data_IF_587697526909
#
_entry.id   IF_587697526909
#
_cell.length_a   1.000
_cell.length_b   1.000
_cell.length_c   1.000
_cell.angle_alpha   90.00
_cell.angle_beta   90.00
_cell.angle_gamma   90.00
#
_symmetry.space_group_name_H-M   'P 1'
#
loop_
_entity.id
_entity.type
_entity.pdbx_description
1 polymer ?
#
# COMPACT_ATOMS: atom_id res chain seq x y z
N UNK A 1 -3.67 11.14 22.11
CA UNK A 1 -2.81 10.54 21.20
C UNK A 1 -4.29 9.75 20.23
N UNK A 2 -4.34 10.24 18.74
CA UNK A 2 -5.55 9.76 18.32
C UNK A 2 -5.00 8.33 17.85
N UNK A 3 -6.16 7.71 17.70
CA UNK A 3 -6.09 6.10 17.57
C UNK A 3 -5.70 5.83 15.97
N UNK A 4 -4.53 4.95 15.73
CA UNK A 4 -4.01 5.05 14.57
C UNK A 4 -4.99 3.39 13.82
N UNK A 5 -5.80 3.67 13.03
CA UNK A 5 -6.71 2.35 12.36
C UNK A 5 -5.98 2.12 11.14
N UNK A 6 -5.53 0.71 11.31
CA UNK A 6 -4.60 -0.57 10.86
C UNK A 6 -5.56 -0.70 9.33
N UNK A 7 -7.15 -1.23 9.39
CA UNK A 7 -7.49 -1.69 8.57
C UNK A 7 -9.37 -1.73 9.12
N UNK A 8 -10.04 -2.03 8.22
CA UNK A 8 -11.29 -1.64 8.77
C UNK A 8 -11.70 -3.63 8.14
N UNK A 9 -13.17 -4.08 8.50
CA UNK A 9 -13.60 -5.40 8.54
C UNK A 9 -14.97 -4.75 8.35
N UNK A 10 -15.52 -5.27 7.27
CA UNK A 10 -17.39 -5.71 7.24
C UNK A 10 -17.27 -6.65 7.12
N UNK A 11 -18.09 -7.60 8.11
CA UNK A 11 -18.87 -9.14 7.85
C UNK A 11 -20.37 -8.86 7.10
N UNK A 12 -20.48 -9.88 6.24
CA UNK A 12 -21.73 -10.32 5.60
C UNK A 12 -22.50 -11.88 5.76
N UNK A 13 -23.58 -11.69 5.68
CA UNK A 13 -24.29 -13.34 5.55
C UNK A 13 -24.19 -13.63 4.29
N UNK A 14 -24.43 -12.92 2.66
CA UNK A 14 -24.22 -13.34 1.69
C UNK A 14 -23.14 -12.68 1.22
N UNK A 15 -22.63 -13.69 0.06
CA UNK A 15 -21.29 -13.18 -0.85
C UNK A 15 -21.68 -12.00 -1.68
N UNK A 16 -22.89 -11.74 -2.71
CA UNK A 16 -23.55 -10.61 -3.17
C UNK A 16 -23.39 -9.90 -2.32
N UNK A 17 -23.75 -9.85 -0.98
CA UNK A 17 -23.42 -8.15 -0.75
C UNK A 17 -22.07 -7.99 -0.47
N UNK A 18 -21.26 -8.70 -0.28
CA UNK A 18 -19.69 -8.00 0.27
C UNK A 18 -19.03 -7.91 -1.52
N UNK A 19 -19.68 -8.36 -2.80
CA UNK A 19 -19.22 -7.85 -3.83
C UNK A 19 -20.16 -6.99 -3.90
N UNK A 20 -20.96 -6.80 -3.71
CA UNK A 20 -21.97 -5.19 -3.92
C UNK A 20 -21.06 -4.38 -2.97
N UNK A 21 -20.52 -4.52 -1.87
CA UNK A 21 -19.25 -3.30 -1.36
C UNK A 21 -18.11 -3.43 -2.03
N UNK A 22 -17.64 -4.20 -2.61
CA UNK A 22 -16.35 -4.04 -3.51
C UNK A 22 -16.53 -2.98 -4.54
N UNK A 23 -18.11 -3.14 -5.39
CA UNK A 23 -18.23 -1.92 -6.27
C UNK A 23 -18.54 -1.04 -5.90
N UNK A 24 -18.23 -0.43 -4.41
CA UNK A 24 -18.79 0.73 -3.54
C UNK A 24 -19.89 0.79 -3.24
N UNK A 25 -20.84 0.36 -3.58
CA UNK A 25 -22.43 -0.05 -2.95
C UNK A 25 -22.79 -0.20 -1.91
N UNK A 26 -22.46 0.86 -0.86
CA UNK A 26 -22.60 0.51 0.55
C UNK A 26 -23.82 1.14 0.95
N UNK A 27 -25.01 0.17 1.73
CA UNK A 27 -26.20 0.34 2.75
C UNK A 27 -25.93 0.89 3.87
N UNK A 28 -26.53 2.54 4.23
CA UNK A 28 -26.57 2.24 5.74
C UNK A 28 -28.02 2.60 5.79
N UNK A 29 -28.06 1.81 7.06
CA UNK A 29 -29.36 1.46 8.08
C UNK A 29 -29.67 2.75 8.51
N UNK A 30 -30.94 2.79 9.24
CA UNK A 30 -31.35 4.02 10.08
C UNK A 30 -30.85 3.33 11.31
N UNK A 31 -30.85 4.49 12.70
CA UNK A 31 -30.22 4.30 13.85
C UNK A 31 -31.66 3.00 14.62
N UNK A 32 -33.01 3.53 13.76
CA UNK A 32 -33.88 2.99 14.53
C UNK A 32 -33.79 1.42 14.40
N UNK A 33 -33.23 0.98 12.92
CA UNK A 33 -32.92 -1.02 12.32
C UNK A 33 -32.55 -1.23 13.89
N UNK A 34 -31.13 -0.70 14.34
CA UNK A 34 -30.59 -1.28 15.20
C UNK A 34 -31.07 -1.28 16.40
N UNK A 35 -31.93 -0.51 17.05
CA UNK A 35 -32.76 -1.19 17.94
C UNK A 35 -33.46 -1.65 17.66
N UNK A 36 -34.53 -2.13 16.96
CA UNK A 36 -35.38 -3.07 17.05
C UNK A 36 -34.95 -4.78 16.35
N UNK A 37 -33.59 -4.90 16.00
CA UNK A 37 -32.89 -5.74 16.46
C UNK A 37 -32.96 -6.22 17.66
N UNK A 38 -34.18 -8.22 17.33
CA UNK A 38 -34.05 -8.98 19.53
C UNK A 38 -32.69 -9.46 19.21
N UNK A 39 -32.12 -9.32 20.41
CA UNK A 39 -31.00 -9.59 20.48
C UNK A 39 -30.56 -10.97 20.48
N UNK A 40 -30.48 -11.47 18.88
CA UNK A 40 -30.00 -12.64 18.85
C UNK A 40 -28.15 -12.08 18.38
N UNK A 41 -27.58 -12.64 18.98
CA UNK A 41 -25.67 -13.02 19.58
C UNK A 41 -25.23 -11.59 19.61
N UNK A 42 -25.72 -10.73 19.83
CA UNK A 42 -24.67 -9.33 20.50
C UNK A 42 -25.14 -8.42 19.68
N UNK A 43 -25.65 -8.68 18.40
CA UNK A 43 -26.45 -7.93 17.53
C UNK A 43 -27.23 -6.80 17.34
N UNK A 44 -28.34 -6.99 18.95
CA UNK A 44 -29.51 -5.72 19.37
C UNK A 44 -28.48 -5.06 20.16
N UNK A 45 -28.61 -3.41 20.45
CA UNK A 45 -28.50 -2.66 21.27
C UNK A 45 -29.83 -1.92 21.79
N UNK A 46 -30.29 -2.38 22.74
CA UNK A 46 -31.79 -1.42 23.15
C UNK A 46 -31.44 -0.20 23.68
N UNK A 47 -30.40 0.02 23.64
CA UNK A 47 -29.87 1.58 24.14
C UNK A 47 -28.87 2.22 23.50
N UNK A 48 -29.08 2.19 22.46
CA UNK A 48 -28.52 2.78 20.77
C UNK A 48 -29.11 4.07 21.23
N UNK A 49 -27.45 5.04 20.93
CA UNK A 49 -28.05 6.39 20.52
C UNK A 49 -28.27 6.96 22.22
N UNK A 50 -28.43 6.68 23.33
CA UNK A 50 -28.85 7.06 24.62
C UNK A 50 -27.78 8.34 24.86
N UNK A 51 -28.93 9.61 24.84
CA UNK A 51 -28.13 10.95 25.39
C UNK A 51 -27.93 11.09 26.71
N UNK A 52 -28.15 10.24 27.83
CA UNK A 52 -27.99 10.60 28.88
C UNK A 52 -28.45 9.30 29.74
N UNK A 53 -27.26 8.78 30.89
CA UNK A 53 -27.77 7.58 31.36
C UNK A 53 -27.24 8.23 32.73
N UNK A 54 -27.81 8.38 34.10
CA UNK A 54 -27.92 8.65 35.02
C UNK A 54 -28.09 7.51 36.22
N UNK A 55 -26.92 7.90 37.23
CA UNK A 55 -27.50 6.40 38.64
C UNK A 55 -27.94 7.13 39.76
N UNK A 56 -28.94 6.31 40.05
CA UNK A 56 -30.03 6.46 40.71
C UNK A 56 -29.72 7.78 41.61
N UNK A 57 -28.44 7.37 42.31
CA UNK A 57 -27.94 7.95 43.72
C UNK A 57 -27.04 9.60 43.39
N UNK A 58 -27.38 9.73 41.89
CA UNK A 58 -26.73 11.25 41.70
C UNK A 58 -27.70 12.03 40.97
N UNK A 59 -29.22 11.24 40.80
CA UNK A 59 -30.29 12.06 40.44
C UNK A 59 -31.72 12.15 41.30
N UNK A 60 -32.18 12.97 40.91
CA UNK A 60 -34.08 13.35 41.16
C UNK A 60 -34.70 13.45 40.33
N UNK A 61 -35.62 13.06 40.29
CA UNK A 61 -36.68 13.51 39.11
C UNK A 61 -38.12 13.99 39.40
N UNK A 62 -38.75 15.10 38.88
CA UNK A 62 -39.48 15.96 38.70
C UNK A 62 -40.66 15.75 37.72
N UNK A 63 -41.65 15.45 37.98
CA UNK A 63 -42.68 15.04 36.43
C UNK A 63 -43.85 15.92 36.77
N UNK A 64 -44.17 17.08 36.72
CA UNK A 64 -45.48 17.84 37.21
C UNK A 64 -45.07 18.21 38.69
N UNK A 65 -45.78 18.52 39.50
CA UNK A 65 -45.73 18.21 41.20
C UNK A 65 -45.38 16.72 41.58
N UNK A 66 -45.21 15.63 40.92
CA UNK A 66 -44.33 14.40 41.58
C UNK A 66 -43.33 14.36 41.70
N UNK A 67 -42.50 14.10 42.79
CA UNK A 67 -40.83 14.05 42.66
C UNK A 67 -40.12 12.41 43.78
N UNK A 68 -39.45 12.58 43.19
CA UNK A 68 -39.11 10.91 42.59
C UNK A 68 -37.59 11.08 43.21
N UNK A 69 -37.34 10.75 44.76
CA UNK A 69 -35.88 10.93 45.19
C UNK A 69 -35.11 9.78 44.78
N UNK A 70 -34.00 9.76 45.02
CA UNK A 70 -32.99 8.79 44.93
C UNK A 70 -32.96 7.61 45.06
N UNK A 71 -33.39 7.52 46.57
CA UNK A 71 -33.84 6.17 47.29
C UNK A 71 -35.14 5.05 46.52
N UNK A 72 -35.74 6.23 45.73
CA UNK A 72 -37.06 5.78 44.90
C UNK A 72 -36.92 4.83 43.51
N UNK A 73 -35.60 5.39 42.75
CA UNK A 73 -35.08 4.92 42.00
C UNK A 73 -34.39 3.46 41.93
N UNK A 74 -34.87 2.36 41.31
CA UNK A 74 -33.98 0.93 41.72
C UNK A 74 -33.20 0.84 40.17
N UNK A 75 -33.21 1.80 39.54
CA UNK A 75 -32.35 1.18 38.38
C UNK A 75 -31.71 2.55 37.36
N UNK A 76 -30.60 2.78 36.76
CA UNK A 76 -29.79 3.66 36.25
C UNK A 76 -31.09 3.90 35.55
N UNK A 77 -31.56 5.82 35.26
CA UNK A 77 -32.45 6.41 33.62
C UNK A 77 -31.45 6.60 33.31
N UNK A 78 -32.10 6.38 31.71
CA UNK A 78 -31.67 6.74 30.91
C UNK A 78 -32.35 7.71 29.88
N UNK A 79 -32.46 8.45 28.89
CA UNK A 79 -32.75 9.43 28.29
C UNK A 79 -32.65 8.89 26.74
N UNK A 80 -33.42 9.08 25.63
CA UNK A 80 -33.03 8.33 24.57
C UNK A 80 -34.30 9.11 23.93
N UNK A 81 -33.69 9.97 22.37
CA UNK A 81 -34.26 11.24 22.43
C UNK A 81 -34.84 10.01 20.58
N UNK A 82 -36.18 11.09 19.90
CA UNK A 82 -36.18 10.53 18.99
C UNK A 82 -35.77 11.17 17.56
N UNK A 83 -34.95 12.81 17.99
CA UNK A 83 -34.21 13.10 16.65
C UNK A 83 -33.20 12.50 16.24
N UNK A 84 -32.69 11.55 16.58
CA UNK A 84 -31.60 10.03 16.18
C UNK A 84 -32.27 9.38 15.16
N UNK A 85 -33.80 9.15 14.99
CA UNK A 85 -34.11 8.19 14.22
C UNK A 85 -33.88 8.93 12.34
N UNK A 86 -33.47 10.29 12.02
CA UNK A 86 -33.08 10.73 11.42
C UNK A 86 -31.49 10.18 10.89
N UNK A 87 -31.54 9.41 11.42
CA UNK A 87 -29.79 9.20 11.12
C UNK A 87 -29.46 7.85 10.90
N UNK A 88 -28.63 7.68 9.65
CA UNK A 88 -27.98 6.38 8.63
C UNK A 88 -26.60 6.07 9.47
N UNK A 89 -26.41 4.72 9.83
CA UNK A 89 -25.32 4.51 10.10
C UNK A 89 -24.44 3.44 9.16
N UNK A 90 -22.98 3.55 8.98
CA UNK A 90 -22.29 2.88 8.76
C UNK A 90 -21.56 2.22 9.69
N UNK A 91 -21.26 1.10 9.42
CA UNK A 91 -20.70 0.18 10.99
C UNK A 91 -19.49 -0.86 10.49
N UNK A 92 -18.28 -0.29 11.15
CA UNK A 92 -17.00 -1.59 10.55
C UNK A 92 -16.44 -1.95 11.50
N UNK A 93 -15.83 -3.04 11.96
CA UNK A 93 -14.99 -3.16 12.78
C UNK A 93 -13.88 -2.31 12.45
N UNK A 94 -12.75 -1.41 13.09
CA UNK A 94 -11.49 -0.90 13.23
C UNK A 94 -10.66 -1.67 14.02
N UNK A 95 -9.77 -2.12 12.81
CA UNK A 95 -8.36 -2.92 13.93
C UNK A 95 -7.60 -1.56 14.10
N UNK A 96 -7.01 -1.53 15.41
CA UNK A 96 -6.60 0.24 15.30
C UNK A 96 -5.65 -0.20 17.21
N UNK A 97 -4.96 0.09 17.11
CA UNK A 97 -3.74 0.52 18.18
C UNK A 97 -3.86 1.94 18.60
N UNK A 98 -3.77 1.95 20.24
CA UNK A 98 -3.06 3.21 20.70
C UNK A 98 -1.56 3.07 21.70
N UNK A 99 -1.35 1.58 21.87
CA UNK A 99 -0.30 1.13 22.73
C UNK A 99 0.74 1.25 21.70
N UNK A 100 0.91 0.94 20.75
CA UNK A 100 2.25 0.81 20.00
C UNK A 100 2.48 1.70 18.97
N UNK A 101 3.61 2.94 19.44
CA UNK A 101 4.12 3.65 18.30
C UNK A 101 4.90 3.28 17.26
N UNK A 102 5.67 1.24 17.37
CA UNK A 102 6.83 0.58 16.82
C UNK A 102 6.64 -0.69 17.37
N UNK A 103 6.65 -1.61 16.17
CA UNK A 103 6.51 -2.81 16.79
C UNK A 103 7.63 -3.67 16.43
N UNK A 104 8.18 -4.50 17.43
CA UNK A 104 9.32 -5.16 17.66
C UNK A 104 9.79 -6.75 18.36
N UNK A 105 10.28 -7.61 18.24
CA UNK A 105 10.49 -8.76 18.56
C UNK A 105 10.11 -9.09 19.84
N UNK A 106 10.33 -7.80 20.73
CA UNK A 106 9.37 -7.43 22.48
C UNK A 106 8.04 -7.90 22.77
N UNK A 107 7.79 -7.22 21.64
CA UNK A 107 6.49 -6.67 21.51
C UNK A 107 5.21 -7.38 20.84
N UNK A 108 5.85 -8.35 19.70
CA UNK A 108 4.70 -8.47 18.48
C UNK A 108 4.03 -9.34 19.20
N UNK A 109 4.56 -10.14 20.24
CA UNK A 109 3.06 -10.87 20.54
C UNK A 109 1.25 -10.25 21.40
N UNK A 110 2.27 -9.36 21.72
CA UNK A 110 0.77 -7.99 22.93
C UNK A 110 0.28 -7.50 21.62
N UNK A 111 1.19 -7.10 20.51
CA UNK A 111 0.36 -6.64 19.24
C UNK A 111 -0.26 -6.98 18.35
N UNK A 112 0.27 -8.28 18.50
CA UNK A 112 -0.80 -9.14 17.68
C UNK A 112 -2.45 -9.41 18.18
N UNK A 113 -1.87 -10.01 19.48
CA UNK A 113 -3.47 -10.23 20.34
C UNK A 113 -4.50 -8.44 19.98
N UNK A 114 -3.64 -7.45 20.06
CA UNK A 114 -4.51 -6.27 20.18
C UNK A 114 -4.73 -5.92 19.18
N UNK A 115 -4.74 -6.60 17.59
CA UNK A 115 -5.20 -6.59 16.50
C UNK A 115 -6.13 -7.59 15.95
N UNK A 116 -5.94 -8.53 17.07
CA UNK A 116 -6.88 -9.79 16.69
C UNK A 116 -8.81 -9.23 16.64
N UNK A 117 -9.22 -9.81 15.87
CA UNK A 117 -10.82 -9.87 15.81
C UNK A 117 -11.63 -10.59 16.54
N UNK A 118 -12.37 -10.47 17.74
CA UNK A 118 -12.73 -11.32 18.36
C UNK A 118 -13.57 -12.42 17.64
N UNK A 119 -13.83 -13.36 18.65
CA UNK A 119 -14.53 -14.54 17.84
C UNK A 119 -15.87 -14.37 17.48
N UNK A 120 -16.65 -13.99 18.22
CA UNK A 120 -18.03 -13.58 18.37
C UNK A 120 -18.83 -12.64 17.56
N UNK A 121 -17.55 -11.57 17.07
CA UNK A 121 -17.09 -10.88 15.97
C UNK A 121 -17.02 -11.81 14.35
N UNK A 122 -16.31 -12.59 14.40
CA UNK A 122 -16.45 -13.38 13.54
C UNK A 122 -17.08 -14.36 12.78
N UNK A 123 -18.54 -14.78 13.82
CA UNK A 123 -19.34 -15.29 13.59
C UNK A 123 -20.71 -14.47 13.10
N UNK A 124 -20.68 -13.41 12.51
CA UNK A 124 -21.72 -12.61 12.24
C UNK A 124 -21.66 -12.52 10.66
N UNK A 125 -21.21 -13.50 10.60
CA UNK A 125 -21.26 -13.83 8.80
C UNK A 125 -20.60 -14.65 8.55
N UNK A 126 -20.93 -15.00 6.94
CA UNK A 126 -19.91 -16.34 6.26
C UNK A 126 -18.76 -15.65 5.43
N UNK A 127 -18.99 -14.09 5.13
CA UNK A 127 -18.04 -13.28 4.47
C UNK A 127 -17.69 -12.37 4.78
N UNK A 128 -16.33 -11.65 4.79
CA UNK A 128 -15.27 -10.60 5.47
C UNK A 128 -14.81 -9.59 3.63
N UNK A 129 -15.33 -8.63 4.11
CA UNK A 129 -14.40 -7.28 3.45
C UNK A 129 -13.00 -7.35 4.45
N UNK A 130 -12.19 -7.52 3.92
CA UNK A 130 -11.39 -6.15 4.68
C UNK A 130 -10.55 -4.90 3.77
N UNK A 131 -10.71 -4.08 4.65
CA UNK A 131 -10.32 -3.03 3.95
C UNK A 131 -9.19 -2.11 3.91
N UNK A 132 -8.23 -2.74 3.47
CA UNK A 132 -6.40 -3.01 3.20
C UNK A 132 -6.13 -1.33 3.62
N UNK A 133 -6.71 -0.31 2.91
CA UNK A 133 -6.14 0.85 3.01
C UNK A 133 -7.45 1.62 3.41
N UNK A 134 -7.43 2.02 4.85
CA UNK A 134 -8.61 2.72 5.54
C UNK A 134 -8.54 4.16 5.23
N UNK A 135 -7.25 4.85 5.32
CA UNK A 135 -7.16 6.02 4.91
C UNK A 135 -7.79 6.59 3.24
N UNK A 136 -7.80 5.87 2.23
CA UNK A 136 -8.55 6.39 1.42
C UNK A 136 -9.83 5.63 0.98
N UNK A 137 -10.34 4.97 1.91
CA UNK A 137 -11.17 4.68 2.47
C UNK A 137 -12.59 6.04 2.57
N UNK A 138 -11.54 6.25 3.80
CA UNK A 138 -12.25 7.49 4.50
C UNK A 138 -12.59 8.08 3.78
N UNK A 139 -11.43 8.73 2.78
CA UNK A 139 -11.40 10.34 1.40
C UNK A 139 -12.46 9.73 1.10
N UNK A 140 -12.53 8.67 0.41
CA UNK A 140 -13.60 8.26 -0.73
C UNK A 140 -15.07 8.33 -0.54
N UNK A 141 -15.24 7.79 1.39
CA UNK A 141 -16.53 7.60 1.67
C UNK A 141 -17.07 9.43 1.78
N UNK A 142 -15.89 10.18 2.41
CA UNK A 142 -16.04 11.69 2.90
C UNK A 142 -16.41 12.23 0.94
N UNK A 143 -15.71 12.14 0.56
CA UNK A 143 -16.04 12.56 -1.27
C UNK A 143 -17.43 11.86 -1.78
N UNK A 144 -18.01 11.19 -1.55
CA UNK A 144 -19.33 10.27 -1.76
C UNK A 144 -20.40 10.95 -0.69
N UNK A 145 -20.02 10.93 0.75
CA UNK A 145 -21.05 11.73 1.22
C UNK A 145 -21.26 13.46 0.74
N UNK A 146 -20.33 14.16 0.60
CA UNK A 146 -19.97 15.57 0.09
C UNK A 146 -20.84 15.65 -1.67
N UNK A 147 -20.57 14.81 -2.15
CA UNK A 147 -21.06 14.81 -3.82
C UNK A 147 -22.66 14.31 -3.38
N UNK A 148 -23.46 13.68 -2.22
CA UNK A 148 -24.80 13.27 -1.66
C UNK A 148 -25.39 14.58 -0.71
N UNK A 149 -24.76 15.91 -0.82
CA UNK A 149 -25.06 16.89 0.38
C UNK A 149 -25.39 16.27 1.56
N UNK A 150 -24.60 15.03 2.03
CA UNK A 150 -25.01 14.05 3.57
C UNK A 150 -24.36 14.79 4.09
N UNK A 151 -24.65 15.67 5.60
CA UNK A 151 -23.86 16.01 6.60
C UNK A 151 -23.81 14.85 7.21
N UNK A 152 -22.02 14.08 7.55
CA UNK A 152 -21.89 13.34 8.42
C UNK A 152 -20.78 13.63 9.17
N UNK A 153 -20.40 12.47 9.90
CA UNK A 153 -19.12 11.96 10.77
C UNK A 153 -18.88 11.07 10.98
N UNK A 154 -17.48 10.45 11.00
CA UNK A 154 -16.59 9.62 11.13
C UNK A 154 -16.22 9.47 12.26
N UNK A 155 -16.12 8.46 12.96
CA UNK A 155 -15.59 8.29 14.14
C UNK A 155 -15.75 6.92 14.95
N UNK A 156 -14.48 6.50 15.92
CA UNK A 156 -14.54 5.41 16.84
C UNK A 156 -15.52 5.44 17.83
N UNK A 157 -16.42 4.30 18.08
CA UNK A 157 -17.34 4.05 18.89
C UNK A 157 -16.64 4.21 20.28
N UNK A 158 -16.96 5.21 21.73
CA UNK A 158 -17.26 5.14 22.55
C UNK A 158 -16.88 4.40 23.14
N UNK A 159 -16.91 3.53 25.00
CA UNK A 159 -17.91 2.76 25.31
C UNK A 159 -17.84 3.34 27.00
N UNK A 160 -19.13 2.85 27.72
CA UNK A 160 -18.87 3.11 28.74
C UNK A 160 -19.45 2.29 29.94
N UNK A 161 -19.08 2.00 31.01
CA UNK A 161 -19.98 1.12 31.93
C UNK A 161 -21.28 1.55 32.87
N UNK A 162 -22.01 0.66 32.05
CA UNK A 162 -23.20 1.46 32.66
C UNK A 162 -23.44 1.36 34.15
N UNK A 163 -22.76 0.55 34.97
CA UNK A 163 -22.73 0.86 36.30
C UNK A 163 -22.09 1.82 36.80
N UNK A 164 -21.16 2.73 36.38
CA UNK A 164 -20.26 3.65 37.07
C UNK A 164 -20.57 4.79 36.71
N UNK A 165 -20.63 4.98 34.80
CA UNK A 165 -21.01 5.81 34.41
C UNK A 165 -22.32 6.32 34.61
N UNK A 166 -22.14 8.19 34.91
CA UNK A 166 -23.08 9.09 35.27
C UNK A 166 -23.00 10.20 34.36
N UNK A 167 -24.08 10.62 33.45
CA UNK A 167 -23.74 11.76 32.48
C UNK A 167 -24.46 12.22 31.29
N UNK A 168 -24.44 13.21 30.73
CA UNK A 168 -24.57 13.41 28.90
C UNK A 168 -23.80 12.70 27.88
N UNK A 169 -24.26 12.52 27.10
CA UNK A 169 -23.50 12.58 25.70
C UNK A 169 -23.75 13.22 24.72
N UNK A 170 -24.74 13.68 24.57
CA UNK A 170 -25.29 14.77 24.16
C UNK A 170 -25.53 15.08 21.96
N UNK A 171 -24.56 15.38 21.42
CA UNK A 171 -24.67 15.20 19.76
C UNK A 171 -24.12 14.17 19.47
N UNK A 172 -22.95 13.30 20.44
CA UNK A 172 -22.54 12.00 20.21
C UNK A 172 -22.83 11.16 20.63
N UNK A 173 -23.96 10.69 20.91
CA UNK A 173 -25.07 9.27 21.44
C UNK A 173 -24.51 8.23 20.85
N UNK A 174 -24.63 8.96 19.19
CA UNK A 174 -24.79 7.58 17.93
C UNK A 174 -23.20 7.00 17.99
N UNK A 175 -22.35 7.58 19.29
CA UNK A 175 -20.97 7.10 18.47
C UNK A 175 -20.56 6.37 20.25
N UNK A 176 -21.60 6.43 21.08
CA UNK A 176 -21.46 5.70 22.48
C UNK A 176 -22.41 4.61 22.54
N UNK A 177 -21.75 3.43 23.04
CA UNK A 177 -21.77 1.61 23.77
C UNK A 177 -21.95 1.48 24.48
N UNK A 178 -22.77 0.31 25.26
CA UNK A 178 -22.09 0.07 26.73
C UNK A 178 -20.98 -0.52 26.22
N UNK A 179 -20.15 -0.72 27.49
CA UNK A 179 -18.86 -1.82 27.81
C UNK A 179 -18.61 -3.13 27.31
N UNK A 180 -20.32 -3.82 27.66
CA UNK A 180 -20.37 -5.22 27.05
C UNK A 180 -19.98 -5.57 25.38
N UNK A 181 -20.43 -4.31 24.66
CA UNK A 181 -20.07 -4.27 23.10
C UNK A 181 -18.52 -4.03 22.86
N UNK A 182 -17.88 -3.52 23.71
CA UNK A 182 -16.21 -3.44 23.51
C UNK A 182 -15.56 -4.28 22.46
N UNK A 183 -16.21 -5.63 22.55
CA UNK A 183 -15.53 -6.38 21.49
C UNK A 183 -15.35 -6.09 19.86
N UNK A 184 -16.82 -5.30 19.48
CA UNK A 184 -16.75 -4.92 18.67
C UNK A 184 -15.87 -3.84 17.76
N UNK A 185 -15.36 -3.23 18.54
CA UNK A 185 -14.52 -2.24 18.01
C UNK A 185 -14.70 -1.32 17.08
N UNK A 186 -15.98 -1.01 17.33
CA UNK A 186 -16.78 -0.20 16.02
C UNK A 186 -16.22 1.12 15.87
N UNK A 187 -16.51 1.34 14.20
CA UNK A 187 -16.06 2.57 13.77
C UNK A 187 -17.49 2.55 13.21
N UNK A 188 -18.14 4.12 13.48
CA UNK A 188 -19.22 4.42 12.86
C UNK A 188 -19.37 5.54 11.86
N UNK A 189 -19.69 5.38 10.32
CA UNK A 189 -20.53 7.17 10.18
C UNK A 189 -21.68 6.78 10.20
N UNK A 190 -21.94 8.18 10.66
CA UNK A 190 -23.15 9.11 10.85
C UNK A 190 -23.61 9.98 10.15
N UNK A 191 -25.01 9.48 9.24
CA UNK A 191 -25.00 10.73 8.35
C UNK A 191 -26.78 11.15 8.61
N UNK A 192 -26.68 12.33 8.95
CA UNK A 192 -27.91 12.79 9.50
C UNK A 192 -28.88 13.56 7.57
N UNK A 193 -30.09 12.78 7.15
CA UNK A 193 -30.82 13.11 6.34
C UNK A 193 -31.37 14.06 7.03
N UNK A 194 -31.95 14.29 8.00
CA UNK A 194 -33.38 14.77 8.17
C UNK A 194 -34.70 14.93 7.86
N UNK A 195 -34.62 12.93 7.53
CA UNK A 195 -36.32 12.81 7.14
C UNK A 195 -36.29 11.85 8.29
N UNK A 196 -38.06 11.69 8.27
CA UNK A 196 -37.99 9.95 9.21
C UNK A 196 -38.15 9.10 8.13
N UNK A 197 -38.09 7.91 8.76
CA UNK A 197 -38.49 6.47 8.06
C UNK A 197 -37.73 5.12 8.63
N UNK A 198 -38.04 4.27 7.79
CA UNK A 198 -37.10 3.00 8.31
C UNK A 198 -36.09 2.81 6.63
N UNK A 199 -36.38 3.20 5.68
CA UNK A 199 -35.35 3.06 4.35
C UNK A 199 -34.03 3.43 4.24
N UNK A 200 -32.91 2.50 4.17
CA UNK A 200 -31.95 3.25 4.10
C UNK A 200 -31.39 3.76 3.17
N UNK A 201 -30.18 4.50 2.79
CA UNK A 201 -29.70 5.04 1.67
C UNK A 201 -28.62 4.01 1.21
N UNK A 202 -28.37 4.22 0.37
CA UNK A 202 -27.39 3.61 -0.93
C UNK A 202 -26.22 4.50 -1.27
N UNK A 203 -25.22 4.52 -0.45
CA UNK A 203 -23.74 5.20 -1.08
C UNK A 203 -22.95 4.71 -1.93
N UNK A 204 -22.88 5.35 -2.86
CA UNK A 204 -21.86 5.18 -4.29
C UNK A 204 -20.52 5.64 -4.16
N UNK A 205 -19.49 5.16 -3.75
CA UNK A 205 -18.09 5.00 -3.44
C UNK A 205 -16.98 4.69 -4.99
N UNK A 206 -17.66 4.46 -5.56
CA UNK A 206 -16.68 3.79 -7.20
C UNK A 206 -16.40 2.21 -6.71
N UNK A 207 -15.56 1.72 -7.60
CA UNK A 207 -14.97 0.59 -7.19
C UNK A 207 -13.85 0.81 -6.68
N UNK A 208 -14.06 -0.41 -5.50
CA UNK A 208 -12.85 -0.36 -4.11
C UNK A 208 -12.33 -1.87 -4.30
N UNK A 209 -11.74 -2.52 -5.38
CA UNK A 209 -11.25 -3.64 -5.07
C UNK A 209 -10.14 -3.12 -5.24
N UNK A 210 -9.34 -2.31 -5.71
CA UNK A 210 -7.99 -1.64 -5.62
C UNK A 210 -7.65 -2.02 -3.81
N UNK A 211 -8.34 -1.58 -2.87
CA UNK A 211 -8.17 -1.37 -1.30
C UNK A 211 -8.92 -2.51 -0.51
N UNK A 212 -9.67 -3.17 -0.86
CA UNK A 212 -10.87 -4.35 -0.58
C UNK A 212 -10.05 -5.57 -0.91
N UNK A 213 -10.29 -6.65 -0.10
CA UNK A 213 -10.42 -8.22 -0.64
C UNK A 213 -11.38 -8.59 0.12
N UNK A 214 -12.56 -9.79 0.08
CA UNK A 214 -13.81 -11.01 0.66
C UNK A 214 -12.08 -12.23 0.99
N UNK A 215 -12.33 -12.13 1.94
CA UNK A 215 -11.83 -13.54 3.43
C UNK A 215 -13.56 -14.30 3.39
N UNK A 216 -13.06 -15.13 4.05
CA UNK A 216 -13.81 -16.23 4.98
C UNK A 216 -13.49 -15.27 7.04
N UNK A 217 -14.76 -15.17 7.15
CA UNK A 217 -14.18 -14.39 8.62
C UNK A 217 -13.31 -15.25 9.40
N UNK A 218 -13.61 -16.38 10.01
CA UNK A 218 -12.68 -17.33 10.49
C UNK A 218 -11.42 -17.53 10.17
N UNK A 219 -10.94 -16.98 8.66
CA UNK A 219 -9.26 -16.71 8.66
C UNK A 219 -9.06 -15.01 8.48
N UNK A 220 -9.71 -14.16 9.02
CA UNK A 220 -8.95 -12.77 9.60
C UNK A 220 -7.93 -12.91 10.11
N UNK A 221 -8.45 -13.51 11.25
CA UNK A 221 -7.27 -13.87 12.56
C UNK A 221 -5.86 -14.83 11.63
N UNK A 222 -6.06 -15.37 11.00
CA UNK A 222 -5.37 -16.13 10.66
C UNK A 222 -5.02 -15.90 9.02
N UNK A 223 -5.15 -14.92 8.78
CA UNK A 223 -4.77 -13.83 7.62
C UNK A 223 -3.32 -14.27 7.38
N UNK A 224 -2.54 -15.55 7.62
CA UNK A 224 -0.70 -15.94 7.90
C UNK A 224 -0.29 -15.62 6.96
N UNK A 225 1.20 -15.47 6.63
CA UNK A 225 1.86 -15.12 5.78
C UNK A 225 2.00 -16.69 4.80
N UNK A 226 1.13 -17.76 5.64
CA UNK A 226 1.04 -19.28 5.75
C UNK A 226 -0.27 -19.07 4.47
N UNK A 227 -0.81 -18.52 4.33
CA UNK A 227 -2.06 -18.77 3.20
C UNK A 227 -1.99 -18.08 1.82
N UNK A 228 -1.32 -16.74 1.96
CA UNK A 228 -0.33 -16.26 0.77
C UNK A 228 0.37 -16.54 0.22
N UNK A 229 1.77 -17.12 0.95
CA UNK A 229 3.39 -17.94 0.69
C UNK A 229 2.76 -18.99 1.62
N UNK A 230 2.64 -20.28 1.50
CA UNK A 230 2.16 -20.92 2.02
C UNK A 230 4.35 -22.03 2.58
N UNK A 231 4.47 -21.95 1.41
CA UNK A 231 6.24 -21.83 1.26
C UNK A 231 7.20 -21.63 2.11
N UNK A 232 6.96 -20.37 2.67
CA UNK A 232 7.52 -19.62 3.63
C UNK A 232 7.77 -19.96 5.29
N UNK A 233 8.76 -20.23 5.64
CA UNK A 233 8.71 -20.44 7.55
C UNK A 233 9.91 -19.74 7.78
N UNK A 234 9.28 -19.95 9.34
CA UNK A 234 10.31 -18.62 10.16
C UNK A 234 9.73 -17.04 9.87
N UNK A 235 8.54 -17.07 9.53
CA UNK A 235 8.52 -15.53 9.33
C UNK A 235 7.39 -15.17 10.62
N UNK A 236 7.76 -14.00 11.61
CA UNK A 236 7.33 -13.55 12.84
C UNK A 236 6.38 -12.03 12.00
N UNK A 237 6.74 -11.25 11.03
CA UNK A 237 5.31 -10.36 10.54
C UNK A 237 6.24 -10.15 8.87
N UNK A 238 5.17 -9.60 8.04
CA UNK A 238 5.29 -9.45 7.13
C UNK A 238 4.18 -8.11 6.70
N UNK A 239 5.00 -7.39 5.63
CA UNK A 239 4.41 -6.25 5.13
C UNK A 239 3.66 -7.06 3.24
N UNK A 240 2.55 -6.44 3.04
CA UNK A 240 2.14 -6.99 2.00
C UNK A 240 1.52 -5.89 0.65
N UNK A 241 2.25 -5.69 -0.30
CA UNK A 241 2.02 -4.55 -0.99
C UNK A 241 1.07 -4.85 -2.19
N UNK A 242 -0.05 -5.12 -2.10
CA UNK A 242 -1.12 -6.02 -3.46
C UNK A 242 -0.94 -5.59 -4.52
N UNK A 243 -0.27 -3.63 -4.76
CA UNK A 243 -0.23 -3.08 -5.90
C UNK A 243 1.10 -3.42 -6.95
N UNK A 244 1.77 -4.14 -6.23
CA UNK A 244 3.46 -4.29 -6.71
C UNK A 244 3.30 -4.51 -7.91
N UNK A 245 3.67 -4.43 -8.98
CA UNK A 245 3.87 -5.32 -10.18
C UNK A 245 5.33 -5.85 -10.10
N UNK A 246 5.56 -6.96 -11.06
CA UNK A 246 7.33 -7.27 -11.51
C UNK A 246 7.17 -7.97 -12.90
N UNK A 247 8.35 -7.81 -13.24
CA UNK A 247 8.52 -8.71 -14.56
C UNK A 247 8.72 -10.08 -14.33
N UNK A 248 8.03 -10.91 -15.39
CA UNK A 248 8.57 -12.15 -15.32
C UNK A 248 9.89 -12.82 -16.29
N UNK A 249 10.01 -12.02 -17.03
CA UNK A 249 11.01 -12.03 -18.14
C UNK A 249 11.24 -10.61 -18.21
N UNK A 250 12.26 -9.39 -18.03
CA UNK A 250 12.67 -8.38 -18.24
C UNK A 250 13.58 -8.20 -19.96
N UNK A 251 14.22 -9.73 -20.35
CA UNK A 251 14.48 -9.53 -21.44
C UNK A 251 14.17 -9.79 -22.74
N UNK A 252 12.96 -10.24 -22.56
CA UNK A 252 11.19 -10.30 -23.38
C UNK A 252 10.85 -9.06 -23.49
N UNK A 253 10.73 -8.67 -22.07
CA UNK A 253 10.16 -7.33 -22.57
C UNK A 253 11.38 -6.08 -23.34
N UNK A 254 12.40 -6.21 -22.94
CA UNK A 254 13.04 -5.29 -23.60
C UNK A 254 13.19 -5.13 -25.11
N UNK A 255 13.22 -6.86 -25.52
CA UNK A 255 13.10 -7.06 -27.19
C UNK A 255 11.73 -6.89 -27.72
N UNK A 256 10.85 -7.05 -26.75
CA UNK A 256 9.36 -6.43 -27.27
C UNK A 256 9.70 -4.82 -27.74
N UNK A 257 9.93 -4.03 -26.63
CA UNK A 257 10.43 -2.68 -27.11
C UNK A 257 11.22 -2.32 -28.25
N UNK A 258 12.21 -2.93 -28.36
CA UNK A 258 13.51 -2.81 -29.48
C UNK A 258 12.26 -3.33 -30.85
N UNK A 259 11.75 -4.39 -30.48
CA UNK A 259 10.93 -4.75 -31.83
C UNK A 259 10.26 -3.22 -32.48
N UNK A 260 9.34 -2.92 -31.47
CA UNK A 260 8.36 -1.58 -31.31
C UNK A 260 8.91 -0.52 -31.92
N UNK A 261 10.65 -0.51 -31.86
CA UNK A 261 11.06 0.48 -32.09
C UNK A 261 11.61 0.80 -33.61
N UNK A 262 12.13 -0.88 -34.02
CA UNK A 262 12.46 -0.98 -35.42
C UNK A 262 11.19 -0.76 -36.12
N UNK A 263 10.23 -1.56 -35.60
CA UNK A 263 8.86 -1.20 -36.59
C UNK A 263 8.29 0.16 -36.48
N UNK A 264 8.21 0.87 -35.95
CA UNK A 264 8.49 2.77 -36.47
C UNK A 264 9.27 3.19 -36.93
N UNK A 265 10.10 2.53 -37.31
CA UNK A 265 11.47 3.03 -38.67
C UNK A 265 12.73 3.42 -37.80
N UNK A 266 12.44 3.01 -36.33
CA UNK A 266 13.76 3.56 -35.96
C UNK A 266 14.80 2.26 -36.54
N UNK A 267 16.28 2.95 -36.37
CA UNK A 267 17.49 2.36 -37.05
C UNK A 267 18.52 1.79 -35.95
N UNK A 268 18.54 0.65 -36.00
CA UNK A 268 19.46 -0.06 -34.56
C UNK A 268 21.12 -0.18 -35.13
N UNK A 269 21.78 0.59 -34.86
CA UNK A 269 23.60 0.25 -35.06
C UNK A 269 24.33 -0.44 -33.88
N UNK A 270 24.77 -1.68 -34.35
CA UNK A 270 25.56 -2.36 -32.93
C UNK A 270 26.67 -2.05 -32.91
N UNK A 271 27.32 -0.61 -32.53
CA UNK A 271 28.27 -0.56 -32.29
C UNK A 271 28.72 0.68 -31.16
N UNK A 272 29.94 0.14 -30.39
CA UNK A 272 30.59 0.72 -29.20
C UNK A 272 30.92 2.56 -30.01
N UNK A 273 30.48 3.63 -28.76
CA UNK A 273 30.83 4.45 -28.79
C UNK A 273 32.03 4.50 -28.17
N UNK A 274 32.98 5.34 -28.26
CA UNK A 274 34.19 5.62 -27.82
C UNK A 274 34.21 6.78 -27.44
N UNK A 275 33.92 8.44 -28.57
CA UNK A 275 34.24 9.32 -28.15
C UNK A 275 32.44 10.55 -28.75
N UNK A 276 32.57 11.23 -27.96
CA UNK A 276 31.38 12.31 -28.45
C UNK A 276 31.96 13.83 -28.39
N UNK A 277 31.95 14.34 -29.75
CA UNK A 277 32.23 15.64 -30.14
C UNK A 277 31.69 16.56 -29.84
N UNK A 278 31.21 17.93 -29.31
CA UNK A 278 30.49 18.95 -29.70
C UNK A 278 31.03 19.57 -30.72
N UNK A 279 30.72 19.88 -32.24
CA UNK A 279 31.29 20.80 -32.95
C UNK A 279 30.75 22.07 -33.01
N UNK A 280 29.34 21.89 -32.72
CA UNK A 280 28.85 23.10 -32.38
C UNK A 280 27.49 22.89 -32.37
N UNK A 281 26.92 23.98 -32.05
CA UNK A 281 25.06 23.47 -31.29
C UNK A 281 24.52 22.81 -32.31
N UNK A 282 24.28 22.53 -33.56
CA UNK A 282 23.30 21.93 -34.47
C UNK A 282 24.19 20.60 -34.86
N UNK A 283 26.04 20.69 -34.71
CA UNK A 283 26.07 19.35 -35.17
C UNK A 283 27.28 18.58 -33.85
N UNK A 284 26.71 17.76 -33.43
CA UNK A 284 27.26 16.37 -32.74
C UNK A 284 28.60 15.41 -33.79
N UNK A 285 29.06 15.13 -33.17
CA UNK A 285 30.20 13.85 -34.00
C UNK A 285 30.43 13.28 -32.85
N UNK A 286 29.83 11.34 -33.19
CA UNK A 286 29.48 9.98 -32.20
C UNK A 286 30.61 9.44 -33.18
N UNK A 287 32.16 9.17 -32.47
CA UNK A 287 32.86 8.39 -33.12
C UNK A 287 32.73 7.17 -32.18
N UNK A 288 32.55 5.94 -33.09
CA UNK A 288 32.20 4.52 -33.00
C UNK A 288 33.62 3.56 -32.70
N UNK A 289 33.76 2.32 -32.82
CA UNK A 289 34.93 1.88 -33.58
C UNK A 289 35.07 1.59 -34.55
N UNK A 290 33.80 1.38 -35.44
CA UNK A 290 33.92 0.86 -36.77
C UNK A 290 33.64 2.43 -38.14
N UNK A 291 32.81 3.39 -37.23
CA UNK A 291 32.33 4.90 -37.85
C UNK A 291 32.45 6.51 -37.14
N UNK A 292 31.99 7.09 -38.09
CA UNK A 292 31.60 8.10 -37.33
C UNK A 292 30.73 8.47 -38.04
N UNK A 293 29.56 8.75 -36.66
CA UNK A 293 27.73 9.15 -37.51
C UNK A 293 27.78 10.85 -36.99
N UNK A 294 27.08 11.73 -37.27
CA UNK A 294 26.35 12.75 -37.80
C UNK A 294 25.55 12.91 -37.04
N UNK A 295 24.95 13.88 -35.96
CA UNK A 295 23.60 14.32 -35.48
C UNK A 295 23.38 15.30 -35.16
N UNK A 296 22.04 15.76 -35.41
CA UNK A 296 21.82 17.08 -34.72
C UNK A 296 21.03 16.88 -32.78
N UNK A 297 20.73 15.93 -32.72
CA UNK A 297 20.62 15.86 -31.19
C UNK A 297 20.78 14.42 -30.71
N UNK A 298 21.27 13.90 -29.44
CA UNK A 298 21.88 13.34 -28.69
C UNK A 298 21.36 12.67 -27.64
N UNK A 299 20.85 11.62 -26.99
CA UNK A 299 20.61 11.26 -25.76
C UNK A 299 21.84 10.28 -25.43
N UNK A 300 22.06 10.22 -24.17
CA UNK A 300 23.37 9.41 -23.46
C UNK A 300 22.89 8.47 -22.59
N UNK A 301 21.94 7.43 -22.91
CA UNK A 301 21.10 6.31 -22.04
C UNK A 301 21.92 4.85 -21.87
N UNK A 302 23.62 5.18 -21.58
CA UNK A 302 24.35 3.90 -21.61
C UNK A 302 24.94 3.40 -20.52
N UNK A 303 23.95 3.41 -19.22
CA UNK A 303 23.89 2.88 -17.96
C UNK A 303 25.07 3.59 -17.38
N UNK A 304 25.91 2.49 -16.81
CA UNK A 304 27.52 2.53 -15.96
C UNK A 304 28.32 3.09 -17.01
N UNK A 305 28.25 3.03 -18.62
CA UNK A 305 29.22 3.29 -19.52
C UNK A 305 29.04 4.91 -20.01
N UNK A 306 27.98 5.28 -19.46
CA UNK A 306 27.42 6.59 -19.21
C UNK A 306 28.69 7.46 -19.06
N UNK A 307 29.13 7.02 -17.79
CA UNK A 307 30.56 7.70 -17.03
C UNK A 307 31.41 8.29 -18.08
N UNK A 308 32.12 7.55 -18.89
CA UNK A 308 33.29 7.67 -19.63
C UNK A 308 32.97 8.77 -20.87
N UNK A 309 31.55 8.54 -21.36
CA UNK A 309 30.61 8.96 -22.12
C UNK A 309 30.72 10.78 -22.11
N UNK A 310 29.92 11.26 -20.74
CA UNK A 310 30.28 12.62 -20.47
C UNK A 310 31.14 12.90 -19.87
N UNK A 311 32.80 11.91 -19.65
CA UNK A 311 33.74 12.67 -19.54
C UNK A 311 34.46 13.25 -20.61
N UNK A 312 34.09 12.86 -22.24
CA UNK A 312 34.37 13.26 -23.22
C UNK A 312 34.03 14.24 -23.21
N UNK A 313 32.85 15.54 -22.80
CA UNK A 313 32.23 16.17 -22.74
C UNK A 313 32.91 17.59 -21.85
N UNK A 314 33.98 16.76 -20.79
CA UNK A 314 34.43 17.78 -19.56
C UNK A 314 33.75 17.59 -18.26
N UNK A 315 32.49 16.20 -18.60
CA UNK A 315 31.25 16.40 -17.55
C UNK A 315 31.89 15.45 -16.59
N UNK A 316 32.12 15.55 -15.00
CA UNK A 316 32.92 14.51 -14.49
C UNK A 316 31.35 14.16 -13.21
N UNK A 317 31.11 12.81 -13.07
CA UNK A 317 30.14 12.40 -12.47
C UNK A 317 30.46 11.04 -11.15
N UNK A 318 30.16 11.29 -9.70
CA UNK A 318 30.02 10.23 -9.08
C UNK A 318 29.05 8.79 -9.64
N UNK A 319 29.46 8.63 -10.88
CA UNK A 319 28.51 7.08 -11.02
C UNK A 319 29.51 5.70 -10.69
N UNK A 320 29.11 5.19 -9.99
CA UNK A 320 29.76 3.79 -10.11
C UNK A 320 29.04 2.64 -9.95
N UNK A 321 29.28 1.29 -10.25
CA UNK A 321 28.84 0.51 -10.35
C UNK A 321 28.45 -0.81 -8.98
N UNK A 322 27.03 -0.49 -8.96
CA UNK A 322 26.56 -1.20 -7.77
C UNK A 322 26.36 -2.99 -8.16
N UNK A 323 27.66 -3.88 -8.16
CA UNK A 323 27.26 -5.62 -8.59
C UNK A 323 26.35 -5.49 -8.04
N UNK A 324 25.22 -6.47 -8.58
CA UNK A 324 24.33 -7.47 -8.26
C UNK A 324 24.55 -8.85 -8.47
N UNK A 325 24.42 -9.78 -7.76
CA UNK A 325 24.82 -11.02 -7.86
C UNK A 325 23.24 -12.15 -8.04
N UNK A 326 22.61 -12.65 -8.92
CA UNK A 326 21.52 -13.49 -8.97
C UNK A 326 22.29 -14.91 -9.36
N UNK A 327 21.16 -16.00 -8.83
CA UNK A 327 21.40 -17.44 -8.54
C UNK A 327 20.27 -17.98 -8.94
N UNK A 328 19.72 -18.59 -10.16
CA UNK A 328 18.54 -19.23 -10.48
C UNK A 328 18.33 -20.28 -9.72
N UNK A 329 17.14 -20.94 -9.29
CA UNK A 329 16.96 -22.21 -9.12
C UNK A 329 15.71 -22.72 -10.27
N UNK A 330 15.66 -23.72 -10.65
CA UNK A 330 14.93 -24.88 -11.55
C UNK A 330 13.42 -24.06 -10.83
N UNK A 331 12.81 -24.62 -12.07
CA UNK A 331 11.98 -24.30 -12.43
C UNK A 331 10.56 -25.06 -11.21
N UNK A 332 10.19 -24.41 -10.00
CA UNK A 332 9.53 -25.05 -8.82
C UNK A 332 8.99 -23.76 -8.81
N UNK A 333 8.02 -23.48 -8.60
CA UNK A 333 6.43 -22.69 -8.09
C UNK A 333 6.83 -22.69 -6.54
N UNK A 334 7.76 -22.09 -6.48
CA UNK A 334 7.76 -22.10 -4.77
C UNK A 334 7.18 -20.90 -4.04
N UNK A 335 7.40 -19.75 -4.74
CA UNK A 335 6.49 -18.58 -4.14
C UNK A 335 5.37 -17.71 -5.09
N UNK A 336 4.43 -17.73 -4.81
CA UNK A 336 3.28 -16.78 -6.02
C UNK A 336 3.80 -15.69 -6.40
N UNK A 337 4.55 -14.94 -5.47
CA UNK A 337 4.82 -13.16 -5.56
C UNK A 337 6.66 -13.28 -5.39
N UNK A 338 6.67 -12.13 -5.64
CA UNK A 338 8.16 -11.11 -5.10
C UNK A 338 7.85 -11.40 -3.62
N UNK A 339 8.93 -11.86 -2.61
CA UNK A 339 9.08 -11.79 -1.41
C UNK A 339 10.16 -11.57 -1.05
N UNK A 340 10.63 -10.02 -0.54
CA UNK A 340 11.63 -9.67 0.58
C UNK A 340 11.71 -9.73 0.95
N UNK A 341 13.29 -10.51 1.94
CA UNK A 341 13.53 -10.90 3.39
C UNK A 341 14.26 -9.78 3.69
N UNK A 342 14.01 -9.09 4.49
CA UNK A 342 14.68 -7.77 5.20
C UNK A 342 15.51 -7.85 6.12
N UNK A 343 15.72 -8.95 6.91
CA UNK A 343 17.08 -9.31 7.81
C UNK A 343 18.06 -10.09 6.88
N UNK A 344 17.39 -10.95 5.85
CA UNK A 344 18.50 -11.62 5.01
C UNK A 344 18.75 -10.70 3.92
N UNK A 345 18.86 -9.20 3.59
CA UNK A 345 18.97 -8.45 2.89
C UNK A 345 18.69 -9.16 1.36
N UNK A 346 18.02 -10.29 0.91
CA UNK A 346 17.21 -11.00 -0.17
C UNK A 346 16.08 -10.80 -0.60
N UNK A 347 16.02 -11.57 -2.05
CA UNK A 347 14.26 -11.68 -2.55
C UNK A 347 14.51 -12.20 -3.45
N UNK A 348 13.60 -13.43 -3.29
CA UNK A 348 12.98 -14.53 -3.89
C UNK A 348 11.82 -13.99 -4.75
N UNK A 349 12.28 -13.87 -6.55
CA UNK A 349 10.97 -13.79 -7.01
C UNK A 349 10.84 -14.96 -8.43
N UNK A 350 9.38 -15.14 -8.19
CA UNK A 350 9.01 -16.19 -9.43
C UNK A 350 9.26 -15.70 -10.67
N UNK A 351 9.78 -16.06 -11.67
CA UNK A 351 10.47 -15.47 -13.12
C UNK A 351 9.87 -16.74 -14.27
N UNK A 352 9.80 -16.58 -15.13
CA UNK A 352 9.34 -17.20 -16.79
C UNK A 352 9.99 -18.61 -16.53
N UNK A 353 11.11 -18.64 -16.29
CA UNK A 353 11.97 -19.78 -16.69
C UNK A 353 12.54 -20.64 -15.30
N UNK A 354 12.07 -19.72 -13.89
CA UNK A 354 12.54 -20.65 -12.57
C UNK A 354 12.34 -19.34 -11.69
N UNK A 355 12.99 -19.90 -10.48
CA UNK A 355 12.89 -18.85 -8.85
C UNK A 355 14.28 -18.15 -9.50
N UNK A 356 13.97 -16.84 -9.17
CA UNK A 356 15.15 -15.88 -9.31
C UNK A 356 15.54 -15.82 -7.44
N UNK A 357 16.83 -15.89 -7.23
CA UNK A 357 17.26 -15.51 -5.71
C UNK A 357 17.82 -13.62 -6.33
N UNK A 358 18.07 -12.79 -5.50
CA UNK A 358 19.09 -11.72 -5.77
C UNK A 358 19.27 -10.92 -4.23
N UNK A 359 20.27 -10.10 -4.08
CA UNK A 359 20.66 -9.32 -2.73
C UNK A 359 21.84 -8.78 -2.65
N UNK A 360 22.45 -9.85 -2.81
CA UNK A 360 23.95 -9.38 -2.56
C UNK A 360 24.46 -8.47 -3.96
N UNK A 361 25.53 -7.06 -3.13
CA UNK A 361 25.71 -6.13 -3.87
C UNK A 361 27.31 -6.15 -3.79
N UNK A 362 28.68 -5.28 -4.36
CA UNK A 362 29.64 -4.69 -4.29
C UNK A 362 29.81 -3.70 -4.88
N UNK A 363 30.80 -2.83 -4.11
CA UNK A 363 31.73 -1.55 -5.56
C UNK A 363 32.91 -2.55 -5.89
N UNK A 364 32.63 -2.74 -7.13
CA UNK A 364 33.82 -3.13 -7.57
C UNK A 364 34.17 -2.73 -9.37
N UNK A 365 33.62 -1.79 -9.71
CA UNK A 365 33.93 -1.62 -10.97
C UNK A 365 33.00 -2.29 -12.27
N UNK A 366 33.56 -2.28 -13.37
CA UNK A 366 33.19 -2.98 -14.53
C UNK A 366 34.19 -3.83 -15.13
N UNK A 367 35.37 -4.04 -14.82
CA UNK A 367 36.36 -5.18 -15.17
C UNK A 367 36.94 -5.97 -14.47
N UNK A 368 36.58 -6.01 -12.98
CA UNK A 368 36.65 -7.12 -11.82
C UNK A 368 35.75 -8.30 -11.75
N UNK A 369 36.46 -9.32 -12.14
CA UNK A 369 35.93 -10.50 -12.12
C UNK A 369 34.56 -10.79 -11.08
N UNK A 370 33.49 -11.42 -11.36
CA UNK A 370 32.52 -11.80 -10.57
C UNK A 370 33.16 -12.33 -8.96
N UNK A 371 32.78 -12.64 -8.05
CA UNK A 371 32.69 -12.80 -6.75
C UNK A 371 31.05 -13.97 -6.83
N UNK A 372 31.10 -15.48 -7.34
CA UNK A 372 30.22 -16.10 -7.60
C UNK A 372 29.66 -16.78 -6.05
N UNK A 373 30.73 -16.66 -4.90
CA UNK A 373 30.29 -16.73 -3.63
C UNK A 373 29.33 -16.05 -3.13
N UNK A 374 28.95 -14.87 -3.82
CA UNK A 374 27.87 -13.97 -3.24
C UNK A 374 26.42 -14.41 -4.14
N UNK A 375 26.65 -14.95 -5.07
CA UNK A 375 24.74 -15.82 -5.63
C UNK A 375 25.25 -17.24 -5.18
N UNK A 376 25.80 -18.12 -4.66
CA UNK A 376 25.66 -19.14 -3.79
C UNK A 376 25.50 -19.21 -2.42
N UNK A 377 25.50 -18.23 -1.59
CA UNK A 377 24.89 -17.59 -0.55
C UNK A 377 23.77 -16.96 -0.53
N UNK A 378 23.24 -16.78 -1.30
CA UNK A 378 21.80 -16.87 -1.31
C UNK A 378 20.90 -17.68 -1.50
N UNK A 379 21.80 -19.23 -2.06
CA UNK A 379 21.32 -20.55 -2.01
C UNK A 379 20.67 -21.13 -0.64
N UNK A 380 21.40 -20.82 0.38
CA UNK A 380 21.82 -21.00 1.88
C UNK A 380 20.51 -20.17 2.46
N UNK A 381 20.59 -18.81 2.09
CA UNK A 381 19.52 -18.21 2.42
C UNK A 381 18.00 -18.69 2.18
N UNK A 382 17.79 -18.98 1.12
CA UNK A 382 16.38 -19.44 0.45
C UNK A 382 16.59 -20.71 0.94
N UNK A 383 17.20 -21.76 1.57
CA UNK A 383 16.82 -23.12 2.20
C UNK A 383 16.31 -22.65 3.55
N UNK A 384 16.67 -21.63 3.86
CA UNK A 384 16.31 -21.36 5.74
C UNK A 384 14.88 -20.67 6.02
N UNK A 385 14.90 -20.00 4.62
CA UNK A 385 13.11 -19.67 5.14
C UNK A 385 12.00 -20.50 3.77
N UNK A 386 12.42 -21.32 3.35
CA UNK A 386 11.62 -21.75 2.58
C UNK A 386 11.07 -23.29 2.80
N UNK A 387 10.16 -24.00 2.75
CA UNK A 387 9.64 -24.99 3.75
C UNK A 387 9.66 -26.32 2.52
N UNK A 388 9.73 -26.00 1.11
CA UNK A 388 9.75 -27.18 0.56
C UNK A 388 11.35 -27.44 0.10
N UNK A 389 12.10 -28.96 0.70
CA UNK A 389 13.94 -28.80 0.16
C UNK A 389 13.84 -28.44 -1.00
N UNK A 390 15.09 -27.38 -1.14
CA UNK A 390 15.58 -27.54 -2.44
C UNK A 390 16.77 -27.86 -2.54
N UNK A 391 17.11 -29.06 -3.55
CA UNK A 391 18.26 -30.24 -3.46
C UNK A 391 19.44 -29.22 -3.92
N UNK A 392 18.94 -28.29 -5.54
CA UNK A 392 19.81 -28.12 -5.97
C UNK A 392 19.64 -26.32 -6.51
N UNK A 393 21.11 -25.58 -6.69
CA UNK A 393 20.46 -24.19 -7.18
C UNK A 393 20.89 -25.04 -8.92
N UNK A 394 20.71 -24.21 -9.61
CA UNK A 394 20.84 -23.99 -11.02
C UNK A 394 22.33 -23.72 -10.99
N UNK A 395 22.96 -23.70 -12.52
CA UNK A 395 24.37 -23.60 -12.74
C UNK A 395 24.08 -22.13 -13.40
N UNK A 396 22.95 -21.40 -13.27
CA UNK A 396 22.52 -20.30 -14.17
C UNK A 396 23.13 -19.22 -12.80
N UNK A 397 23.87 -18.91 -13.08
CA UNK A 397 24.86 -17.53 -12.14
C UNK A 397 24.37 -16.04 -13.05
N UNK A 398 24.47 -15.22 -12.12
CA UNK A 398 24.69 -14.09 -13.23
C UNK A 398 24.82 -12.76 -12.70
N UNK A 399 25.85 -11.81 -13.05
CA UNK A 399 25.54 -10.44 -12.17
C UNK A 399 25.51 -9.39 -13.24
N UNK A 400 24.81 -8.39 -12.77
CA UNK A 400 24.39 -7.03 -13.56
C UNK A 400 24.94 -5.81 -12.69
N UNK A 401 25.31 -5.30 -13.71
CA UNK A 401 25.90 -3.55 -13.04
C UNK A 401 24.86 -2.76 -13.12
N UNK A 402 24.73 -1.97 -11.81
CA UNK A 402 23.44 -1.26 -11.59
C UNK A 402 24.29 0.09 -11.39
N UNK A 403 23.76 1.24 -12.44
CA UNK A 403 24.43 2.30 -12.71
C UNK A 403 24.12 3.45 -11.16
N UNK A 404 25.04 3.73 -10.00
CA UNK A 404 25.02 4.08 -8.50
C UNK A 404 25.38 5.26 -8.60
N UNK A 405 24.52 6.55 -8.30
CA UNK A 405 24.58 7.81 -8.02
C UNK A 405 24.69 7.79 -6.42
N UNK A 406 25.30 8.82 -5.60
CA UNK A 406 25.74 8.53 -4.36
C UNK A 406 24.12 9.01 -3.34
N UNK A 407 23.14 10.02 -4.48
CA UNK A 407 21.85 10.44 -3.58
C UNK A 407 20.33 9.66 -4.12
N UNK A 408 20.61 8.49 -4.88
CA UNK A 408 19.55 7.64 -4.89
C UNK A 408 18.71 8.23 -6.55
N UNK A 409 19.61 9.36 -7.13
CA UNK A 409 18.79 9.81 -8.16
C UNK A 409 18.68 10.10 -9.19
N UNK A 410 18.75 9.26 -10.66
CA UNK A 410 19.00 9.72 -11.77
C UNK A 410 19.64 10.66 -12.13
N UNK A 411 20.52 10.96 -13.25
CA UNK A 411 20.29 11.95 -14.06
C UNK A 411 19.62 12.26 -15.31
N UNK A 412 19.10 13.33 -15.11
CA UNK A 412 18.12 13.73 -16.60
C UNK A 412 18.34 15.38 -16.97
N UNK A 413 18.89 15.31 -17.78
CA UNK A 413 19.20 16.58 -17.81
C UNK A 413 20.02 17.25 -19.42
N UNK A 414 20.20 17.94 -19.35
CA UNK A 414 20.78 19.01 -20.89
C UNK A 414 22.21 19.28 -20.33
N UNK A 415 23.46 18.81 -21.20
CA UNK A 415 24.40 19.00 -21.65
C UNK A 415 24.97 20.75 -21.46
N UNK A 416 25.37 21.06 -20.36
CA UNK A 416 26.04 22.85 -20.02
C UNK A 416 26.68 22.85 -21.71
N UNK A 417 27.41 22.28 -22.34
CA UNK A 417 28.31 22.27 -23.20
C UNK A 417 27.15 22.39 -24.99
N UNK A 418 26.52 21.51 -25.04
CA UNK A 418 25.27 21.94 -26.05
C UNK A 418 24.18 21.28 -25.54
N UNK A 419 22.94 22.18 -25.75
CA UNK A 419 22.12 21.57 -24.75
C UNK A 419 21.09 20.44 -25.99
N UNK A 420 21.44 20.54 -27.15
CA UNK A 420 20.92 19.12 -27.89
C UNK A 420 22.01 17.86 -27.46
N UNK A 421 22.63 17.61 -26.65
CA UNK A 421 23.21 16.77 -25.93
C UNK A 421 21.97 16.12 -24.73
N UNK A 422 21.49 15.59 -24.18
CA UNK A 422 20.75 15.10 -23.45
C UNK A 422 21.17 13.47 -22.40
N UNK A 423 21.14 13.67 -21.48
CA UNK A 423 21.07 12.55 -20.31
C UNK A 423 19.97 12.08 -19.94
N UNK A 424 20.23 10.62 -19.85
CA UNK A 424 19.23 9.72 -19.10
C UNK A 424 19.78 8.45 -18.40
N UNK A 425 20.33 8.41 -17.43
CA UNK A 425 21.59 7.49 -16.82
C UNK A 425 21.42 7.64 -15.47
N UNK A 426 21.73 6.65 -14.72
CA UNK A 426 22.04 6.57 -13.61
C UNK A 426 20.56 6.09 -12.37
N UNK A 427 19.89 5.35 -13.48
CA UNK A 427 18.85 5.00 -11.94
C UNK A 427 18.81 3.34 -11.48
N UNK A 428 20.06 3.09 -10.93
CA UNK A 428 20.25 2.39 -9.78
C UNK A 428 19.14 1.12 -9.99
N UNK A 429 18.49 0.65 -8.73
CA UNK A 429 17.47 -0.54 -9.05
C UNK A 429 16.30 -0.37 -9.79
N UNK A 430 16.28 0.62 -10.31
CA UNK A 430 14.29 1.60 -10.44
C UNK A 430 14.52 1.74 -12.01
N UNK A 431 15.63 1.43 -12.72
CA UNK A 431 15.83 1.96 -14.26
C UNK A 431 14.71 1.20 -14.87
N UNK A 432 14.12 -0.26 -14.61
CA UNK A 432 13.03 -0.35 -15.17
C UNK A 432 11.80 0.25 -14.92
N UNK A 433 11.18 0.37 -13.78
CA UNK A 433 10.24 1.26 -12.98
C UNK A 433 9.94 2.60 -13.64
N UNK A 434 11.61 3.01 -13.55
CA UNK A 434 11.35 4.53 -13.99
C UNK A 434 11.51 4.97 -15.82
N UNK A 435 11.88 3.80 -16.45
CA UNK A 435 11.89 3.82 -17.74
C UNK A 435 10.57 4.95 -18.62
N UNK A 436 9.61 4.54 -18.59
CA UNK A 436 8.49 4.99 -19.33
C UNK A 436 8.28 6.68 -18.84
N UNK A 437 8.35 7.49 -17.59
CA UNK A 437 7.99 8.06 -17.04
C UNK A 437 9.39 9.10 -17.73
N UNK A 438 10.93 8.50 -17.45
CA UNK A 438 11.89 8.93 -17.80
C UNK A 438 12.43 9.31 -19.77
N UNK A 439 11.07 8.51 -19.96
CA UNK A 439 11.41 8.55 -21.60
C UNK A 439 10.42 9.62 -22.36
N UNK A 440 9.03 10.42 -21.17
CA UNK A 440 8.81 11.12 -21.77
C UNK A 440 9.15 12.44 -21.02
N UNK A 441 9.75 12.29 -19.89
CA UNK A 441 10.30 13.43 -19.74
C UNK A 441 11.56 14.05 -20.80
N UNK A 442 11.93 12.99 -21.67
CA UNK A 442 13.21 12.85 -22.33
C UNK A 442 12.73 13.38 -24.02
N UNK A 443 11.63 12.68 -23.99
CA UNK A 443 10.56 13.48 -25.35
C UNK A 443 10.33 14.80 -25.41
N UNK A 444 9.76 15.33 -24.00
CA UNK A 444 9.37 17.13 -23.64
C UNK A 444 10.83 17.53 -24.25
N UNK A 445 11.66 16.72 -23.77
CA UNK A 445 13.31 18.48 -23.08
C UNK A 445 14.07 18.10 -25.09
N UNK A 446 13.44 16.93 -25.57
CA UNK A 446 13.71 16.97 -27.19
C UNK A 446 12.95 17.72 -27.83
N UNK A 447 11.77 17.75 -27.93
CA UNK A 447 10.81 19.00 -28.39
C UNK A 447 10.55 20.37 -27.66
N UNK A 448 11.65 20.72 -26.45
CA UNK A 448 11.77 21.94 -26.25
C UNK A 448 10.20 21.88 -25.52
N UNK A 449 9.61 21.19 -24.74
CA UNK A 449 8.43 21.28 -24.20
C UNK A 449 8.89 21.55 -22.52
N UNK A 450 7.99 22.07 -22.05
CA UNK A 450 7.45 21.72 -20.50
C UNK A 450 7.48 20.62 -20.22
N UNK A 451 7.94 19.77 -19.24
CA UNK A 451 7.80 18.74 -18.24
C UNK A 451 6.77 19.20 -17.23
N UNK A 452 6.03 18.10 -17.62
CA UNK A 452 5.34 17.78 -15.78
C UNK A 452 5.85 17.87 -14.40
N UNK A 453 6.97 17.12 -14.75
CA UNK A 453 7.69 17.11 -13.10
C UNK A 453 8.98 18.06 -13.14
N UNK A 454 9.46 18.86 -12.45
CA UNK A 454 10.45 19.65 -11.69
C UNK A 454 11.62 18.24 -11.93
N UNK A 455 12.53 18.96 -13.04
CA UNK A 455 13.93 18.01 -13.05
C UNK A 455 15.25 18.27 -12.15
N UNK A 456 14.91 19.78 -12.00
CA UNK A 456 16.05 20.47 -11.00
C UNK A 456 16.57 19.75 -10.72
N UNK A 457 16.04 18.50 -9.34
CA UNK A 457 16.82 17.86 -8.60
C UNK A 457 17.29 16.47 -9.65
N UNK A 458 17.29 16.39 -10.32
CA UNK A 458 18.09 15.28 -11.33
C UNK A 458 19.01 16.01 -12.28
N UNK A 459 19.30 17.07 -12.07
CA UNK A 459 20.50 17.94 -12.77
C UNK A 459 21.71 17.39 -12.60
N UNK A 460 22.25 17.34 -13.76
CA UNK A 460 24.11 16.74 -13.69
C UNK A 460 25.02 17.75 -12.57
N UNK A 461 24.74 19.05 -12.48
CA UNK A 461 25.51 20.35 -11.86
C UNK A 461 25.09 20.06 -10.65
N UNK A 462 24.40 18.95 -9.71
CA UNK A 462 24.20 18.88 -8.71
C UNK A 462 25.44 17.85 -7.90
N UNK A 463 26.74 17.80 -8.64
CA UNK A 463 27.75 16.61 -8.03
C UNK A 463 28.64 18.20 -8.12
#
# INVERSE_FOLDING_TARGET
>A
MTNKILFFVKIFEKKEWAEDFLKGKLYLNRLSFFKQIEDQENRGDKHEAVDAWLQPNKIKITIGDIEINSEDIASPVFVQQEYHNHSHLFCLYAVHTNKFKNVSERNIEEFRKEIEINEECLLLGNYAVIILNAQLFLERFISSAEKSHYKGKGQLVKYYDPKTFHGYFKKDSAFHKQIQYANQKEFRFRIDTKTVGNNPIIMNLGDLSDITCIVHPKDINKLQLEELEPEIKNCQAALYFPDIQYSIDPHKFALRLFSCFISMGGQFIRDEVTTIESLSHHSIKIKTSNQNIKAKKLIISAGIFSKELVKNLGINVPLETERGYHLMLPQQQLLNRPVAFAQRRFIITPMQTGTRLAGTVEFAGTKTKPNWKRAENLFHHAKQVLNSPIESASDQKWMGFRPTLPDSLPIIDHCCVNPNILFAFGHQHLGLTQAGITADIISDLVHHKKTDIDISPFSVNRF
#
